data_IF_785301597895
#
_entry.id   IF_785301597895
#
_cell.length_a   1.000
_cell.length_b   1.000
_cell.length_c   1.000
_cell.angle_alpha   90.00
_cell.angle_beta   90.00
_cell.angle_gamma   90.00
#
_symmetry.space_group_name_H-M   'P 1'
#
loop_
_entity.id
_entity.type
_entity.pdbx_description
1 polymer ?
#
# COMPACT_ATOMS: atom_id res chain seq x y z
N UNK A 1 2.00 4.12 -37.56
CA UNK A 1 3.26 3.61 -37.00
C UNK A 1 2.50 3.19 -35.37
N UNK A 2 3.06 1.92 -35.23
CA UNK A 2 2.13 1.06 -34.34
C UNK A 2 3.26 1.74 -32.84
N UNK A 3 2.84 2.30 -32.38
CA UNK A 3 3.91 2.28 -30.77
C UNK A 3 3.96 1.46 -29.64
N UNK A 4 5.17 0.98 -29.91
CA UNK A 4 5.54 0.02 -29.04
C UNK A 4 5.51 0.50 -27.48
N UNK A 5 4.53 -0.48 -27.21
CA UNK A 5 4.67 -0.13 -25.46
C UNK A 5 5.78 -0.94 -24.53
N UNK A 6 6.90 -0.32 -23.59
CA UNK A 6 7.31 -1.10 -23.15
C UNK A 6 6.39 -1.59 -22.00
N UNK A 7 7.09 -3.03 -21.59
CA UNK A 7 6.53 -3.66 -20.52
C UNK A 7 6.74 -3.31 -19.28
N UNK A 8 8.07 -2.51 -19.27
CA UNK A 8 8.78 -2.18 -17.80
C UNK A 8 8.28 -0.75 -17.41
N UNK A 9 7.25 0.17 -18.29
CA UNK A 9 6.99 0.87 -18.10
C UNK A 9 5.22 0.89 -17.98
N UNK A 10 4.61 -0.26 -18.52
CA UNK A 10 3.10 -0.56 -18.51
C UNK A 10 2.56 -0.43 -17.26
N UNK A 11 1.45 0.74 -17.10
CA UNK A 11 0.92 1.13 -15.92
C UNK A 11 0.61 0.12 -15.22
N UNK A 12 0.84 0.09 -14.08
CA UNK A 12 -0.33 -1.55 -13.09
C UNK A 12 -1.83 -1.31 -12.88
N UNK A 13 -2.12 -0.50 -13.26
CA UNK A 13 -3.70 -0.26 -13.23
C UNK A 13 -4.81 -0.29 -14.19
N UNK A 14 -3.82 -0.23 -15.49
CA UNK A 14 -4.11 -0.33 -17.17
C UNK A 14 -4.55 -1.39 -17.07
N UNK A 15 -5.95 -1.40 -17.50
CA UNK A 15 -6.61 -2.40 -18.28
C UNK A 15 -5.87 -2.54 -19.57
N UNK A 16 -5.98 -3.52 -20.15
CA UNK A 16 -5.33 -4.03 -21.51
C UNK A 16 -7.05 -4.16 -22.31
N UNK A 17 -6.55 -3.17 -23.65
CA UNK A 17 -8.20 -3.61 -23.97
C UNK A 17 -7.76 -3.82 -25.74
N UNK A 18 -6.69 -4.01 -26.01
CA UNK A 18 -6.56 -4.67 -27.19
C UNK A 18 -5.56 -5.81 -27.14
N UNK A 19 -5.09 -6.73 -28.08
CA UNK A 19 -4.16 -7.57 -28.73
C UNK A 19 -2.97 -7.38 -27.79
N UNK A 20 -2.35 -6.23 -28.65
CA UNK A 20 -1.43 -5.79 -27.94
C UNK A 20 -1.12 -5.15 -26.89
N UNK A 21 -1.47 -4.46 -25.87
CA UNK A 21 -1.40 -4.52 -24.45
C UNK A 21 -1.71 -5.63 -24.06
N UNK A 22 -2.22 -6.67 -23.90
CA UNK A 22 -2.88 -8.12 -23.56
C UNK A 22 -1.48 -8.28 -23.59
N UNK A 23 -0.18 -8.53 -24.57
CA UNK A 23 0.68 -9.10 -24.79
C UNK A 23 1.66 -7.92 -24.01
N UNK A 24 1.50 -7.08 -24.00
CA UNK A 24 2.71 -6.19 -22.93
C UNK A 24 2.65 -6.00 -21.84
N UNK A 25 0.70 -6.71 -21.43
CA UNK A 25 0.35 -6.85 -20.03
C UNK A 25 1.07 -7.85 -19.33
N UNK A 26 1.13 -8.87 -20.05
CA UNK A 26 1.34 -10.25 -19.69
C UNK A 26 2.94 -10.15 -19.26
N UNK A 27 3.84 -9.53 -20.58
CA UNK A 27 5.35 -9.34 -20.18
C UNK A 27 5.46 -8.50 -19.04
N UNK A 28 4.68 -7.64 -18.98
CA UNK A 28 4.65 -6.81 -17.62
C UNK A 28 4.28 -7.16 -16.36
N UNK A 29 3.34 -7.98 -16.52
CA UNK A 29 3.04 -9.25 -15.00
C UNK A 29 4.37 -10.43 -14.84
N UNK A 30 4.92 -10.28 -15.74
CA UNK A 30 6.18 -11.50 -15.78
C UNK A 30 7.37 -10.71 -15.04
N UNK A 31 7.62 -9.55 -15.67
CA UNK A 31 8.40 -9.20 -15.14
C UNK A 31 8.72 -8.39 -13.82
N UNK A 32 7.84 -8.29 -12.88
CA UNK A 32 7.09 -8.08 -12.05
C UNK A 32 7.12 -8.91 -10.89
N UNK A 33 6.21 -10.15 -10.98
CA UNK A 33 6.11 -11.53 -10.46
C UNK A 33 7.70 -12.34 -10.44
N UNK A 34 8.62 -11.96 -10.93
CA UNK A 34 9.69 -12.39 -11.05
C UNK A 34 10.05 -13.80 -11.88
N UNK A 35 9.09 -13.95 -12.69
CA UNK A 35 8.85 -14.88 -13.66
C UNK A 35 9.71 -15.33 -14.91
N UNK A 36 10.86 -15.04 -14.96
CA UNK A 36 11.57 -14.63 -16.27
C UNK A 36 11.45 -16.08 -16.77
N UNK A 37 11.02 -17.41 -16.68
CA UNK A 37 10.87 -18.63 -17.15
C UNK A 37 9.72 -18.60 -17.60
N UNK A 38 8.94 -18.01 -17.50
CA UNK A 38 7.12 -18.12 -18.25
C UNK A 38 7.07 -17.89 -19.12
N UNK A 39 6.31 -19.19 -20.12
CA UNK A 39 5.88 -19.20 -21.70
C UNK A 39 4.25 -18.16 -21.60
N UNK A 40 5.43 -17.08 -22.38
CA UNK A 40 4.18 -15.77 -22.58
C UNK A 40 2.78 -16.32 -22.95
N UNK A 41 2.72 -16.87 -23.95
CA UNK A 41 1.70 -17.39 -24.69
C UNK A 41 0.63 -18.09 -23.57
N UNK A 42 0.70 -19.14 -22.92
CA UNK A 42 0.07 -19.95 -22.00
C UNK A 42 -0.01 -19.09 -20.66
N UNK A 43 0.66 -17.87 -20.40
CA UNK A 43 -0.10 -16.92 -19.46
C UNK A 43 -1.04 -16.07 -19.95
N UNK A 44 -0.70 -15.99 -21.29
CA UNK A 44 -2.13 -14.92 -22.09
C UNK A 44 -3.07 -15.88 -21.86
N UNK A 45 -3.39 -16.78 -22.23
CA UNK A 45 -4.29 -17.95 -21.94
C UNK A 45 -5.65 -18.02 -21.09
N UNK A 46 -4.23 -18.20 -19.79
CA UNK A 46 -4.64 -17.52 -18.81
C UNK A 46 -5.27 -16.28 -18.28
N UNK A 47 -4.50 -15.61 -18.51
CA UNK A 47 -4.71 -13.80 -17.63
C UNK A 47 -5.64 -12.81 -18.82
N UNK A 48 -5.91 -13.28 -20.25
CA UNK A 48 -6.65 -12.52 -20.85
C UNK A 48 -8.26 -12.41 -20.98
N UNK A 49 -8.45 -13.62 -20.12
CA UNK A 49 -10.26 -13.33 -19.97
C UNK A 49 -10.48 -12.96 -18.63
N UNK A 50 -9.27 -12.40 -17.67
CA UNK A 50 -9.62 -11.65 -16.49
C UNK A 50 -9.24 -9.86 -16.93
N UNK A 51 -8.36 -9.76 -17.95
CA UNK A 51 -8.31 -8.37 -18.24
C UNK A 51 -9.90 -7.97 -19.01
N UNK A 52 -10.26 -8.91 -19.70
CA UNK A 52 -11.53 -8.52 -20.32
C UNK A 52 -12.90 -8.03 -19.25
N UNK A 53 -12.41 -8.69 -17.69
CA UNK A 53 -13.69 -8.38 -16.79
C UNK A 53 -12.99 -7.52 -16.42
N UNK A 54 -11.92 -6.50 -16.57
CA UNK A 54 -11.91 -5.42 -16.15
C UNK A 54 -10.48 -4.99 -15.29
N UNK A 55 -9.83 -6.41 -15.06
CA UNK A 55 -8.32 -6.82 -14.15
C UNK A 55 -7.34 -5.86 -14.84
N UNK A 56 -6.39 -5.39 -14.12
CA UNK A 56 -5.21 -4.99 -14.44
C UNK A 56 -3.99 -5.89 -13.82
N UNK A 57 -2.76 -5.50 -14.38
CA UNK A 57 -1.72 -6.25 -13.92
C UNK A 57 -1.85 -6.36 -12.50
N UNK A 58 -1.80 -5.12 -11.53
CA UNK A 58 -1.56 -4.97 -10.08
C UNK A 58 -2.93 -5.66 -9.33
N UNK A 59 -3.86 -6.06 -9.80
CA UNK A 59 -5.15 -6.56 -9.53
C UNK A 59 -4.46 -7.95 -9.75
N UNK A 60 -4.11 -8.66 -10.62
CA UNK A 60 -3.85 -9.89 -10.95
C UNK A 60 -2.56 -10.70 -9.90
N UNK A 61 -1.51 -9.54 -9.59
CA UNK A 61 -0.71 -9.63 -8.90
C UNK A 61 -0.98 -9.97 -7.35
N UNK A 62 -1.88 -8.84 -6.95
CA UNK A 62 -2.48 -8.97 -5.96
C UNK A 62 -3.57 -10.40 -5.51
N UNK A 63 -3.97 -10.65 -6.75
CA UNK A 63 -4.44 -12.55 -6.85
C UNK A 63 -3.99 -13.52 -6.32
N UNK A 64 -3.01 -13.21 -7.43
CA UNK A 64 -1.10 -14.42 -6.54
C UNK A 64 -1.28 -14.34 -4.88
N UNK A 65 -1.08 -13.28 -4.52
CA UNK A 65 -0.79 -12.84 -2.79
C UNK A 65 -1.98 -13.38 -2.10
N UNK A 66 -3.12 -12.42 -2.73
CA UNK A 66 -4.09 -12.85 -1.59
C UNK A 66 -5.42 -13.51 -2.12
N UNK A 67 -5.96 -13.71 -1.33
CA UNK A 67 -7.65 -14.20 -1.56
C UNK A 67 -8.63 -13.32 -1.38
N UNK A 68 -9.81 -13.59 -1.75
CA UNK A 68 -11.01 -12.21 -1.78
C UNK A 68 -10.85 -11.75 -0.38
N UNK A 69 -10.88 -12.82 0.55
CA UNK A 69 -10.80 -12.16 1.95
C UNK A 69 -9.70 -11.45 2.58
N UNK A 70 -8.76 -11.36 2.13
CA UNK A 70 -7.82 -10.45 2.45
C UNK A 70 -6.87 -11.42 2.69
N UNK A 71 -6.80 -12.72 2.66
CA UNK A 71 -5.83 -13.41 3.46
C UNK A 71 -4.79 -13.86 2.45
N UNK A 72 -3.77 -14.15 2.78
CA UNK A 72 -2.76 -14.63 2.05
C UNK A 72 -2.69 -15.97 1.70
N UNK A 73 -2.20 -16.07 0.20
CA UNK A 73 -2.36 -17.27 -0.44
C UNK A 73 -1.16 -18.08 -0.70
N UNK A 74 -0.55 -18.68 0.87
CA UNK A 74 0.55 -19.64 0.83
C UNK A 74 1.58 -19.03 0.65
N UNK A 75 2.51 -20.54 0.07
CA UNK A 75 3.98 -20.53 -0.35
C UNK A 75 3.66 -19.48 -2.19
N UNK A 76 5.12 -18.74 -2.12
CA UNK A 76 5.11 -18.71 -3.61
C UNK A 76 5.40 -19.38 -4.45
N UNK A 77 5.53 -19.02 -5.74
CA UNK A 77 5.70 -20.21 -6.84
C UNK A 77 7.08 -20.71 -6.84
N UNK A 78 7.36 -21.96 -6.71
CA UNK A 78 8.43 -22.46 -7.14
C UNK A 78 8.71 -22.51 -8.25
N UNK A 79 10.63 -22.68 -8.37
CA UNK A 79 11.01 -21.86 -9.64
C UNK A 79 10.67 -23.04 -10.65
N UNK A 80 10.56 -24.37 -10.56
CA UNK A 80 9.80 -25.76 -11.18
C UNK A 80 8.58 -25.95 -11.26
N UNK A 81 7.68 -25.06 -10.58
CA UNK A 81 6.83 -24.56 -11.07
C UNK A 81 5.89 -24.15 -11.78
N UNK A 82 5.19 -25.10 -12.78
CA UNK A 82 4.39 -24.00 -13.86
C UNK A 82 4.09 -23.57 -13.79
N UNK A 83 4.27 -21.89 -14.42
CA UNK A 83 3.94 -20.52 -13.97
C UNK A 83 2.38 -20.35 -14.34
N UNK A 84 1.83 -21.06 -15.43
CA UNK A 84 0.68 -20.60 -15.96
C UNK A 84 -0.15 -21.17 -15.02
N UNK A 85 -0.11 -22.52 -14.81
CA UNK A 85 -0.58 -23.38 -13.80
C UNK A 85 -1.00 -22.96 -12.59
N UNK A 86 0.38 -22.52 -11.96
CA UNK A 86 0.10 -21.66 -10.65
C UNK A 86 -0.62 -20.66 -10.20
N UNK A 87 -1.17 -19.91 -11.80
CA UNK A 87 -1.40 -18.71 -11.75
C UNK A 87 -3.16 -18.70 -12.12
N UNK A 88 -3.28 -19.88 -12.91
CA UNK A 88 -4.42 -20.51 -12.45
C UNK A 88 -5.40 -21.31 -11.38
N UNK A 89 -4.33 -21.81 -10.83
CA UNK A 89 -4.83 -22.36 -9.15
C UNK A 89 -5.39 -21.08 -8.37
N UNK A 90 -4.09 -19.99 -8.37
CA UNK A 90 -4.48 -18.57 -7.51
C UNK A 90 -5.45 -17.95 -7.66
N UNK A 91 -5.75 -17.97 -9.26
CA UNK A 91 -7.04 -17.07 -9.58
C UNK A 91 -8.49 -17.69 -9.30
N UNK A 92 -7.94 -19.24 -8.66
CA UNK A 92 -9.79 -20.09 -8.78
C UNK A 92 -10.32 -19.29 -7.53
N UNK A 93 -9.70 -19.40 -6.88
CA UNK A 93 -10.26 -18.32 -5.58
C UNK A 93 -11.12 -16.92 -5.61
N UNK A 94 -11.18 -16.32 -6.66
CA UNK A 94 -11.71 -15.44 -7.53
C UNK A 94 -13.08 -15.29 -8.31
N UNK A 95 -12.94 -17.28 -8.22
CA UNK A 95 -14.30 -17.46 -8.97
C UNK A 95 -15.84 -16.56 -8.43
N UNK A 96 -16.75 -16.43 -8.55
CA UNK A 96 -17.87 -16.55 -8.21
C UNK A 96 -19.05 -17.36 -8.61
N UNK A 97 -19.42 -18.28 -7.65
CA UNK A 97 -20.83 -19.13 -8.37
C UNK A 97 -20.40 -19.57 -9.55
N UNK A 98 -19.41 -20.48 -9.92
CA UNK A 98 -18.40 -20.98 -10.51
C UNK A 98 -18.16 -20.66 -12.31
N UNK A 99 -19.05 -19.48 -12.61
CA UNK A 99 -19.17 -18.66 -13.28
C UNK A 99 -18.72 -17.25 -13.55
N UNK A 100 -18.84 -16.88 -12.76
CA UNK A 100 -18.35 -15.22 -12.57
C UNK A 100 -17.27 -15.01 -12.12
N UNK A 101 -16.39 -13.97 -12.27
CA UNK A 101 -14.98 -13.63 -11.56
C UNK A 101 -15.55 -12.27 -10.48
N UNK A 102 -14.95 -12.79 -9.24
CA UNK A 102 -14.64 -11.72 -8.67
C UNK A 102 -14.40 -10.34 -8.94
N UNK A 103 -14.89 -9.27 -8.12
CA UNK A 103 -14.62 -8.33 -8.39
C UNK A 103 -12.84 -7.80 -8.23
N UNK A 104 -12.43 -7.29 -9.34
CA UNK A 104 -10.67 -6.89 -9.14
C UNK A 104 -10.39 -6.12 -7.51
N UNK A 105 -9.60 -6.92 -7.39
CA UNK A 105 -8.98 -6.12 -5.85
C UNK A 105 -8.22 -4.78 -5.91
N UNK A 106 -8.26 -4.58 -7.16
CA UNK A 106 -7.59 -2.98 -7.14
C UNK A 106 -8.41 -2.60 -8.66
N UNK A 107 -9.29 -1.29 -8.43
CA UNK A 107 -9.98 -1.00 -9.46
C UNK A 107 -9.08 -0.22 -10.21
N UNK A 108 -8.93 -0.75 -11.83
CA UNK A 108 -8.43 -0.35 -13.07
C UNK A 108 -8.81 0.58 -13.47
N UNK A 109 -8.28 1.15 -14.35
CA UNK A 109 -8.73 2.08 -15.76
C UNK A 109 -7.89 1.74 -16.74
N UNK A 110 -8.87 2.17 -17.99
CA UNK A 110 -8.28 2.26 -19.43
C UNK A 110 -6.96 2.67 -19.36
N UNK A 111 -6.14 2.62 -20.23
CA UNK A 111 -4.97 3.60 -21.08
C UNK A 111 -4.75 4.70 -20.80
N UNK A 112 -5.63 5.45 -22.32
CA UNK A 112 -6.29 6.63 -22.25
C UNK A 112 -6.85 7.51 -20.86
N UNK A 113 -7.64 7.17 -19.76
CA UNK A 113 -7.57 7.52 -18.55
C UNK A 113 -6.51 7.83 -17.94
N UNK A 114 -5.50 6.76 -17.55
CA UNK A 114 -4.04 6.94 -17.14
C UNK A 114 -3.44 8.00 -17.97
N UNK A 115 -3.22 8.25 -19.64
CA UNK A 115 -2.85 9.23 -19.74
C UNK A 115 -2.90 10.79 -19.57
N UNK A 116 -4.33 10.75 -19.63
CA UNK A 116 -4.88 11.97 -19.30
C UNK A 116 -4.58 12.70 -17.96
N UNK A 117 -4.44 11.82 -17.18
CA UNK A 117 -4.35 12.46 -15.48
C UNK A 117 -2.66 12.37 -15.46
N UNK A 118 -2.16 11.41 -15.80
CA UNK A 118 -0.21 11.38 -15.76
C UNK A 118 0.04 12.97 -16.60
N UNK A 119 -0.60 12.93 -17.51
CA UNK A 119 -0.24 14.83 -18.32
C UNK A 119 -0.58 15.48 -17.53
N UNK A 120 -2.05 15.68 -16.81
CA UNK A 120 -2.57 16.72 -16.17
C UNK A 120 -1.38 16.41 -14.79
N UNK A 121 -1.29 15.94 -14.29
CA UNK A 121 -0.10 15.86 -13.01
C UNK A 121 1.12 16.41 -13.49
N UNK A 122 2.11 16.13 -14.73
CA UNK A 122 2.78 16.70 -15.42
C UNK A 122 2.74 17.81 -15.51
N UNK A 123 1.63 18.36 -15.58
CA UNK A 123 1.97 19.98 -15.66
C UNK A 123 1.41 20.29 -14.53
N UNK A 124 1.14 19.81 -13.66
CA UNK A 124 1.07 20.29 -12.26
C UNK A 124 2.33 20.34 -11.53
N UNK A 125 3.05 19.61 -11.83
CA UNK A 125 4.17 18.83 -10.97
C UNK A 125 5.21 19.35 -11.89
N UNK A 126 5.05 20.26 -13.02
CA UNK A 126 5.98 21.23 -13.58
C UNK A 126 6.61 22.35 -12.65
N UNK A 127 8.09 22.21 -12.61
CA UNK A 127 8.36 23.54 -11.58
C UNK A 127 8.10 24.94 -12.71
N UNK A 128 6.89 25.55 -11.85
CA UNK A 128 6.64 27.09 -12.02
C UNK A 128 8.03 27.98 -12.25
N UNK A 129 8.09 28.30 -13.58
CA UNK A 129 9.37 29.56 -14.39
C UNK A 129 9.69 30.78 -12.81
N UNK A 130 10.85 30.69 -11.94
CA UNK A 130 11.04 31.75 -10.82
C UNK A 130 10.72 32.96 -11.65
N UNK A 131 9.29 33.44 -11.52
CA UNK A 131 9.39 34.81 -11.87
C UNK A 131 10.68 35.73 -11.30
N UNK A 132 10.62 36.31 -11.58
CA UNK A 132 11.78 36.82 -10.38
C UNK A 132 10.72 37.82 -9.99
N UNK A 133 10.85 37.45 -8.24
CA UNK A 133 10.07 38.36 -7.57
C UNK A 133 10.73 40.24 -7.09
N UNK A 134 10.25 40.90 -7.71
CA UNK A 134 11.15 41.93 -7.13
C UNK A 134 11.77 41.78 -5.64
N UNK A 135 12.35 42.69 -4.78
CA UNK A 135 12.51 42.87 -3.56
C UNK A 135 11.68 42.78 -2.71
N UNK A 136 10.51 42.77 -2.84
CA UNK A 136 9.08 43.70 -2.19
C UNK A 136 8.18 41.76 -2.19
N UNK A 137 8.67 41.47 -3.18
CA UNK A 137 7.83 39.46 -3.47
C UNK A 137 8.74 38.83 -2.94
N UNK A 138 10.22 39.43 -2.82
CA UNK A 138 11.23 38.24 -1.86
C UNK A 138 10.81 38.24 -0.28
N UNK A 139 11.31 39.94 0.10
CA UNK A 139 10.55 39.80 1.69
C UNK A 139 9.72 39.37 1.69
N UNK A 140 8.30 39.10 0.85
CA UNK A 140 6.98 38.61 1.16
C UNK A 140 6.80 37.29 1.19
N UNK A 141 7.54 36.03 0.49
CA UNK A 141 7.94 35.10 0.36
C UNK A 141 8.99 34.76 2.04
N UNK A 142 9.85 35.33 2.03
CA UNK A 142 10.75 34.98 3.07
C UNK A 142 9.75 35.16 4.74
N UNK A 143 9.24 35.54 4.37
CA UNK A 143 8.13 36.19 5.57
C UNK A 143 6.90 35.50 5.74
N UNK A 144 6.34 34.26 4.48
CA UNK A 144 5.75 33.31 4.55
C UNK A 144 6.22 32.32 4.77
N UNK A 145 7.79 31.82 4.38
CA UNK A 145 8.55 30.78 4.75
C UNK A 145 8.44 30.62 5.91
N UNK A 146 8.57 32.13 7.16
CA UNK A 146 9.20 31.83 8.68
C UNK A 146 7.83 31.77 9.27
N UNK A 147 6.65 32.49 8.76
CA UNK A 147 5.45 31.88 9.15
C UNK A 147 5.17 30.39 9.25
N UNK A 148 5.41 29.80 8.20
CA UNK A 148 5.46 28.31 8.50
C UNK A 148 6.26 27.50 9.25
N UNK A 149 7.80 27.97 9.25
CA UNK A 149 8.68 27.79 9.81
C UNK A 149 8.20 27.36 11.66
N UNK A 150 7.35 28.93 12.12
CA UNK A 150 7.19 29.36 13.12
C UNK A 150 5.37 27.98 13.90
N UNK A 151 4.90 28.13 12.70
CA UNK A 151 3.67 27.20 12.94
C UNK A 151 4.25 25.64 13.07
N UNK A 152 5.34 25.35 12.16
CA UNK A 152 6.02 23.76 12.41
C UNK A 152 6.53 23.75 13.68
N UNK A 153 7.57 24.23 14.19
CA UNK A 153 8.22 24.53 15.32
C UNK A 153 7.41 24.27 16.58
N UNK A 154 6.36 25.09 16.81
CA UNK A 154 5.24 25.40 17.90
C UNK A 154 4.55 23.94 18.41
N UNK A 155 4.01 22.80 17.59
CA UNK A 155 3.88 21.30 17.80
C UNK A 155 5.11 20.44 17.99
N UNK A 156 6.11 20.50 17.82
CA UNK A 156 7.13 19.69 17.99
C UNK A 156 7.40 20.20 19.04
N UNK A 157 7.58 21.22 19.51
CA UNK A 157 8.27 22.14 20.74
C UNK A 157 7.40 21.55 22.16
N UNK A 158 5.74 22.06 21.85
CA UNK A 158 4.62 21.04 22.71
C UNK A 158 4.68 19.93 23.05
N UNK A 159 5.48 18.83 21.86
CA UNK A 159 5.15 17.33 22.11
C UNK A 159 6.70 17.35 22.75
N UNK A 160 7.67 17.66 22.81
CA UNK A 160 8.85 17.73 23.33
C UNK A 160 8.40 17.83 24.96
N UNK A 161 8.09 19.25 25.40
CA UNK A 161 7.70 19.87 26.30
C UNK A 161 6.66 18.55 27.26
N UNK A 162 5.68 18.08 26.29
CA UNK A 162 4.61 16.95 26.53
C UNK A 162 5.46 15.74 27.30
N UNK A 163 6.72 15.46 26.45
CA UNK A 163 7.47 14.22 26.69
C UNK A 163 8.29 14.42 28.10
N UNK A 164 8.65 15.46 28.35
CA UNK A 164 9.74 15.96 29.45
C UNK A 164 8.85 16.39 30.54
N UNK A 165 7.37 16.72 30.50
CA UNK A 165 6.74 16.77 31.89
C UNK A 165 5.96 15.35 31.99
N UNK A 166 6.17 13.99 31.17
CA UNK A 166 5.48 12.68 31.62
C UNK A 166 6.61 12.10 31.80
N UNK A 167 7.90 12.47 31.41
CA UNK A 167 9.24 11.88 32.14
C UNK A 167 9.43 12.21 33.77
N UNK A 168 9.24 13.59 33.96
CA UNK A 168 8.83 13.99 35.43
C UNK A 168 8.23 13.45 36.04
N UNK A 169 6.67 13.05 35.20
CA UNK A 169 5.95 12.02 36.38
C UNK A 169 6.52 11.17 36.51
N UNK A 170 6.54 10.12 36.06
CA UNK A 170 7.02 8.71 35.74
C UNK A 170 8.22 9.15 37.23
N UNK A 171 9.46 9.89 36.61
CA UNK A 171 10.53 10.21 37.71
C UNK A 171 9.80 9.75 39.34
N UNK A 172 8.93 10.96 39.32
CA UNK A 172 8.18 11.27 40.44
C UNK A 172 7.26 10.02 40.87
N UNK A 173 6.83 9.11 40.27
CA UNK A 173 6.57 7.58 40.36
C UNK A 173 7.55 7.17 41.05
N UNK A 174 8.90 6.65 40.77
CA UNK A 174 9.86 6.06 40.80
C UNK A 174 10.17 6.14 42.45
N UNK A 175 9.68 5.24 43.13
CA UNK A 175 10.16 5.46 44.71
C UNK A 175 11.85 4.58 44.32
N UNK A 176 12.05 5.07 45.31
CA UNK A 176 13.84 4.69 45.54
C UNK A 176 13.86 3.52 45.67
N UNK A 177 14.25 2.31 44.53
CA UNK A 177 14.23 0.98 44.80
C UNK A 177 13.65 0.04 44.47
N UNK A 178 12.67 0.60 43.56
CA UNK A 178 11.68 -0.15 42.94
C UNK A 178 12.10 -0.42 41.63
N UNK A 179 12.66 -1.45 41.28
CA UNK A 179 12.69 -1.91 39.71
C UNK A 179 11.82 -1.44 38.73
N UNK A 180 12.55 -1.13 37.74
CA UNK A 180 11.96 -0.67 36.37
C UNK A 180 10.89 -2.00 35.75
N UNK A 181 9.98 -2.10 35.28
CA UNK A 181 9.38 -3.12 35.36
C UNK A 181 9.82 -3.58 34.01
N UNK A 182 10.13 -4.71 33.43
CA UNK A 182 11.05 -5.26 32.71
C UNK A 182 9.17 -5.63 31.81
N UNK A 183 9.66 -5.17 30.10
CA UNK A 183 8.72 -5.99 29.20
C UNK A 183 7.94 -7.25 29.94
N UNK A 184 8.34 -7.94 30.17
CA UNK A 184 7.76 -9.33 30.77
C UNK A 184 6.81 -8.85 32.02
N UNK A 185 7.45 -8.34 33.43
CA UNK A 185 6.42 -7.52 34.06
C UNK A 185 5.53 -6.63 33.65
N UNK A 186 5.31 -6.37 32.95
CA UNK A 186 4.00 -5.52 31.82
C UNK A 186 3.20 -6.63 31.19
N UNK A 187 3.70 -7.94 30.81
CA UNK A 187 3.14 -8.64 29.91
C UNK A 187 2.27 -9.22 30.99
N UNK A 188 2.51 -9.96 32.45
CA UNK A 188 2.22 -10.20 33.73
C UNK A 188 1.08 -9.55 33.75
N UNK A 189 1.48 -8.27 34.05
CA UNK A 189 0.31 -7.30 34.43
C UNK A 189 -0.77 -6.96 33.49
N UNK A 190 -0.58 -7.59 32.47
CA UNK A 190 -2.07 -7.26 31.49
C UNK A 190 -2.37 -8.36 31.52
N UNK A 191 -2.09 -9.88 31.96
CA UNK A 191 -2.78 -10.72 32.20
C UNK A 191 -3.47 -11.07 33.70
N UNK A 192 -3.09 -9.95 34.56
CA UNK A 192 -3.85 -10.09 35.74
C UNK A 192 -5.37 -9.16 35.65
N UNK A 193 -5.15 -8.24 34.76
CA UNK A 193 -6.54 -7.54 34.61
C UNK A 193 -7.31 -8.36 34.07
N UNK A 194 -8.69 -8.37 34.82
CA UNK A 194 -10.23 -8.94 34.77
C UNK A 194 -10.54 -8.52 33.77
N UNK A 195 -11.19 -9.46 32.50
CA UNK A 195 -11.56 -9.71 30.92
C UNK A 195 -12.84 -8.83 30.97
N UNK A 196 -13.50 -8.07 31.73
CA UNK A 196 -14.71 -7.48 31.81
C UNK A 196 -14.54 -5.91 32.04
N UNK A 197 -13.29 -5.19 31.65
CA UNK A 197 -13.32 -3.75 31.17
C UNK A 197 -11.99 -3.82 30.04
N UNK A 198 -12.71 -4.51 28.92
CA UNK A 198 -11.84 -4.37 27.45
C UNK A 198 -11.50 -2.88 27.44
N UNK A 199 -10.74 -2.15 27.35
CA UNK A 199 -10.25 -0.68 26.62
C UNK A 199 -10.51 -0.54 25.42
N UNK A 200 -11.95 0.26 25.29
CA UNK A 200 -11.99 0.40 23.50
C UNK A 200 -10.98 1.15 23.18
N UNK A 201 -10.37 1.20 21.98
CA UNK A 201 -9.43 1.76 21.56
C UNK A 201 -10.11 3.79 21.38
N UNK A 202 -9.81 4.56 21.97
CA UNK A 202 -10.31 6.36 21.79
C UNK A 202 -10.18 6.45 20.69
N UNK A 203 -9.82 6.15 19.44
CA UNK A 203 -9.73 6.31 17.65
C UNK A 203 -10.46 5.82 16.95
N UNK A 204 -10.55 4.39 17.39
CA UNK A 204 -11.30 3.68 16.10
C UNK A 204 -12.21 2.99 16.92
N UNK A 205 -12.78 2.58 18.04
CA UNK A 205 -13.86 2.61 18.66
C UNK A 205 -13.78 0.69 18.97
N UNK A 206 -12.81 0.07 18.46
CA UNK A 206 -12.44 -1.20 18.52
C UNK A 206 -11.96 -1.95 19.52
N UNK A 207 -12.55 -2.96 20.33
CA UNK A 207 -12.39 -3.75 21.27
C UNK A 207 -10.84 -4.70 20.85
N UNK A 208 -9.93 -4.34 21.66
CA UNK A 208 -8.74 -5.24 21.57
C UNK A 208 -9.05 -6.38 22.06
N UNK A 209 -9.65 -7.12 21.10
CA UNK A 209 -9.84 -8.53 21.73
C UNK A 209 -8.37 -9.46 20.81
N UNK A 210 -7.38 -8.62 20.73
CA UNK A 210 -6.80 -9.51 19.38
C UNK A 210 -6.05 -10.38 20.34
N UNK A 211 -5.10 -10.07 21.36
CA UNK A 211 -4.04 -10.35 22.24
C UNK A 211 -4.21 -11.81 22.99
N UNK A 212 -4.97 -12.58 23.02
CA UNK A 212 -5.37 -14.01 23.20
C UNK A 212 -5.11 -14.79 22.53
N UNK A 213 -4.47 -14.83 21.34
CA UNK A 213 -4.30 -16.05 20.31
C UNK A 213 -2.50 -16.06 19.85
N UNK A 214 -1.81 -15.85 20.60
CA UNK A 214 -0.62 -15.65 20.40
C UNK A 214 0.46 -16.57 21.66
N UNK A 215 -0.48 -17.55 22.61
CA UNK A 215 0.43 -18.02 23.68
C UNK A 215 -0.33 -19.46 23.27
#
# INVERSE_FOLDING_TARGET
MRVRLDPRQWPGRVIPETDHEIDTAVEAFCLRAGWADAHRGALREVAAPWFAEGWSVDALLMAVDRRPDGARQGAPRHRDQVAHDFLRARLRSWWEGGARRARPPVEGMTLGRWWRINRRNARLNQPRPAVPLGEEGNRAREASKERVRARLRDPVQRSRERGRRYQEVLDSLLVPGLRVPTFDDSRRLLAEIPINEHPVCSRCGCRVEAVRRAA
#
